data_IF_127896558131
#
_entry.id   IF_127896558131
#
_cell.length_a   1.000
_cell.length_b   1.000
_cell.length_c   1.000
_cell.angle_alpha   90.00
_cell.angle_beta   90.00
_cell.angle_gamma   90.00
#
_symmetry.space_group_name_H-M   'P 1'
#
loop_
_entity.id
_entity.type
_entity.pdbx_description
1 polymer ?
#
# COMPACT_ATOMS: atom_id res chain seq x y z
N UNK A 1 18.27 -1.85 19.61
CA UNK A 1 19.04 -1.67 18.95
C UNK A 1 17.98 -0.63 18.32
N UNK A 2 17.53 0.56 18.61
CA UNK A 2 16.62 1.67 17.30
C UNK A 2 16.76 1.94 16.22
N UNK A 3 15.94 1.45 14.85
CA UNK A 3 16.65 1.84 13.88
C UNK A 3 15.83 3.27 13.48
N UNK A 4 16.57 4.64 13.86
CA UNK A 4 15.53 5.77 13.57
C UNK A 4 15.70 5.68 11.95
N UNK A 5 14.56 5.03 11.47
CA UNK A 5 14.12 5.44 10.08
C UNK A 5 14.33 7.05 9.43
N UNK A 6 15.41 7.55 8.82
CA UNK A 6 15.10 8.72 8.47
C UNK A 6 15.23 8.72 6.56
N UNK A 7 14.31 9.58 6.32
CA UNK A 7 14.08 9.62 4.93
C UNK A 7 14.97 10.88 4.34
N UNK A 8 15.54 10.69 3.02
CA UNK A 8 15.79 12.27 2.52
C UNK A 8 15.17 12.79 1.60
N UNK A 9 14.81 14.03 2.45
CA UNK A 9 13.93 14.95 1.46
C UNK A 9 14.50 15.56 0.34
N UNK A 10 14.77 15.49 -1.39
CA UNK A 10 15.75 16.33 -2.08
C UNK A 10 15.21 17.90 -2.25
N UNK A 11 14.38 17.98 -1.99
CA UNK A 11 13.93 19.19 -2.39
C UNK A 11 14.06 20.27 -0.87
N UNK A 12 14.62 20.04 0.49
CA UNK A 12 14.79 20.76 1.24
C UNK A 12 16.80 20.03 2.14
N UNK A 13 17.18 19.47 1.28
CA UNK A 13 18.52 19.16 1.56
C UNK A 13 18.38 18.70 3.65
N UNK A 14 17.90 18.31 3.83
CA UNK A 14 17.80 17.66 5.26
C UNK A 14 16.83 15.79 4.87
N UNK A 15 17.16 15.63 6.54
CA UNK A 15 16.58 14.28 6.94
C UNK A 15 15.54 14.57 7.79
N UNK A 16 14.35 13.74 7.07
CA UNK A 16 13.08 14.08 8.23
C UNK A 16 12.36 12.57 8.21
N UNK A 17 11.66 12.51 9.22
CA UNK A 17 10.74 11.07 9.68
C UNK A 17 8.97 11.95 9.49
N UNK A 18 8.98 12.77 8.63
CA UNK A 18 7.30 13.26 8.45
C UNK A 18 7.44 12.87 6.43
N UNK A 19 6.72 12.16 6.14
CA UNK A 19 5.85 11.68 5.23
C UNK A 19 4.53 12.54 4.70
N UNK A 20 4.63 13.27 3.91
CA UNK A 20 3.12 14.41 3.72
C UNK A 20 2.65 13.28 1.98
N UNK A 21 1.55 12.75 1.89
CA UNK A 21 1.32 12.05 1.27
C UNK A 21 -0.11 12.50 0.75
N UNK A 22 -0.47 12.91 -0.32
CA UNK A 22 -2.10 13.31 -0.92
C UNK A 22 -2.86 12.00 -1.11
N UNK A 23 -3.96 12.38 -0.33
CA UNK A 23 -4.79 11.10 -0.59
C UNK A 23 -6.17 11.39 -1.52
N UNK A 24 -6.25 10.42 -2.10
CA UNK A 24 -7.25 10.77 -3.30
C UNK A 24 -8.60 10.43 -3.21
N UNK A 25 -9.90 10.55 -3.72
CA UNK A 25 -11.07 9.89 -3.22
C UNK A 25 -11.03 8.58 -3.13
N UNK A 26 -10.11 7.93 -3.93
CA UNK A 26 -10.51 6.29 -3.55
C UNK A 26 -9.52 5.90 -2.73
N UNK A 27 -8.93 6.77 -1.88
CA UNK A 27 -8.62 6.75 -0.32
C UNK A 27 -9.82 6.19 0.68
N UNK A 28 -10.93 7.08 0.50
CA UNK A 28 -12.12 7.30 1.41
C UNK A 28 -13.47 6.41 0.77
N UNK A 29 -13.95 5.93 1.55
CA UNK A 29 -15.57 5.35 1.05
C UNK A 29 -16.01 4.27 1.39
N UNK A 30 -15.36 3.53 1.44
CA UNK A 30 -15.19 1.43 1.54
C UNK A 30 -14.79 0.99 2.72
N UNK A 31 -13.93 1.75 3.64
CA UNK A 31 -13.75 1.24 5.04
C UNK A 31 -13.50 2.60 5.86
N UNK A 32 -13.85 2.45 7.08
CA UNK A 32 -13.22 3.25 8.12
C UNK A 32 -11.94 3.78 8.11
N UNK A 33 -11.32 2.89 8.27
CA UNK A 33 -9.80 2.88 8.23
C UNK A 33 -8.85 2.34 7.01
N UNK A 34 -9.41 3.02 5.92
CA UNK A 34 -8.44 2.80 4.26
C UNK A 34 -7.23 3.82 4.42
N UNK A 35 -5.89 2.98 4.25
CA UNK A 35 -4.93 3.70 4.55
C UNK A 35 -4.79 4.49 3.13
N UNK A 36 -3.76 5.47 2.74
CA UNK A 36 -3.75 6.13 1.44
C UNK A 36 -2.62 5.32 0.66
N UNK A 37 -2.98 4.91 -0.32
CA UNK A 37 -2.84 4.01 -1.64
C UNK A 37 -0.87 4.25 -1.54
N UNK A 38 -0.80 5.75 -1.51
CA UNK A 38 0.53 6.32 -2.51
C UNK A 38 1.56 6.10 -0.98
N UNK A 39 0.56 6.03 -0.14
CA UNK A 39 1.63 6.11 1.47
C UNK A 39 1.99 4.80 1.53
N UNK A 40 1.32 3.50 1.08
CA UNK A 40 2.33 2.24 1.15
C UNK A 40 2.81 1.93 -0.05
N UNK A 41 2.83 2.34 -0.74
CA UNK A 41 3.46 2.41 -2.02
C UNK A 41 5.00 3.13 -1.77
N UNK A 42 5.08 3.57 -1.62
CA UNK A 42 6.74 4.47 -0.91
C UNK A 42 6.86 3.61 0.37
N UNK A 43 6.34 3.52 1.24
CA UNK A 43 6.81 2.70 2.63
C UNK A 43 6.80 1.17 2.42
N UNK A 44 6.38 0.80 1.49
CA UNK A 44 7.37 -0.53 0.89
C UNK A 44 8.65 -0.59 0.14
N UNK A 45 8.23 0.48 -1.06
CA UNK A 45 9.66 0.97 -2.05
C UNK A 45 11.14 1.06 -1.12
N UNK A 46 10.85 1.66 0.50
CA UNK A 46 11.66 1.96 0.94
C UNK A 46 12.61 1.21 1.62
N UNK A 47 12.16 -0.04 1.60
CA UNK A 47 12.11 -1.05 2.83
C UNK A 47 12.62 -2.51 1.80
N UNK A 48 12.17 -2.57 0.42
CA UNK A 48 12.08 -4.05 -0.32
C UNK A 48 12.68 -3.70 -1.24
N UNK A 49 12.99 -4.70 -1.85
CA UNK A 49 13.27 -4.50 -3.47
C UNK A 49 11.98 -5.07 -4.19
N UNK A 50 12.45 -5.33 -5.62
CA UNK A 50 11.28 -5.72 -6.69
C UNK A 50 11.07 -7.30 -6.45
N UNK A 51 10.11 -8.07 -6.80
CA UNK A 51 10.09 -9.05 -6.76
C UNK A 51 10.37 -9.83 -4.88
N UNK A 52 9.82 -8.82 -4.24
CA UNK A 52 10.04 -9.15 -2.85
C UNK A 52 8.58 -9.61 -2.44
N UNK A 53 8.23 -10.47 -1.09
CA UNK A 53 7.18 -10.58 -0.35
C UNK A 53 6.67 -10.00 0.82
N UNK A 54 5.54 -9.53 0.32
CA UNK A 54 4.78 -8.73 1.31
C UNK A 54 4.05 -9.51 2.26
N UNK A 55 4.33 -9.96 3.30
CA UNK A 55 3.04 -10.05 4.24
C UNK A 55 2.31 -8.53 4.97
N UNK A 56 0.92 -8.91 4.85
CA UNK A 56 0.02 -8.27 5.81
C UNK A 56 -1.24 -9.17 6.73
N UNK A 57 -0.42 -9.21 7.89
CA UNK A 57 -1.70 -10.43 8.71
C UNK A 57 -2.94 -10.02 9.04
N UNK A 58 -3.26 -8.23 8.90
CA UNK A 58 -4.37 -7.27 9.02
C UNK A 58 -4.55 -6.89 7.75
N UNK A 59 -4.84 -7.26 6.89
CA UNK A 59 -4.79 -7.09 5.23
C UNK A 59 -5.82 -5.58 5.35
N UNK A 60 -7.46 -5.96 6.21
CA UNK A 60 -8.25 -4.74 6.36
C UNK A 60 -8.86 -4.80 4.61
N UNK A 61 -8.88 -3.62 4.13
CA UNK A 61 -9.31 -3.38 3.26
C UNK A 61 -8.32 -3.87 1.69
N UNK A 62 -7.23 -4.16 2.45
CA UNK A 62 -6.26 -5.04 0.93
C UNK A 62 -5.40 -4.02 0.51
N UNK A 63 -5.59 -2.59 0.93
CA UNK A 63 -4.60 -1.47 0.48
C UNK A 63 -2.93 -2.02 0.41
N UNK A 64 -2.03 -2.18 1.21
CA UNK A 64 -0.79 -3.02 1.38
C UNK A 64 -1.08 -4.08 0.10
N UNK A 65 -1.79 -4.88 -0.52
CA UNK A 65 -2.00 -6.17 -1.45
C UNK A 65 -1.66 -5.03 -2.08
N UNK A 66 -2.02 -4.04 -2.51
CA UNK A 66 -2.61 -3.20 -3.89
C UNK A 66 -1.04 -2.58 -4.18
N UNK A 67 -0.98 -1.86 -2.92
CA UNK A 67 0.14 -1.41 -3.00
C UNK A 67 1.64 -2.41 -3.46
N UNK A 68 2.12 -3.16 -2.58
CA UNK A 68 2.42 -4.02 -3.38
C UNK A 68 2.96 -4.55 -4.48
N UNK A 69 1.09 -5.08 -4.98
CA UNK A 69 1.05 -4.87 -6.62
C UNK A 69 1.55 -3.93 -7.87
N UNK A 70 1.24 -2.92 -7.24
CA UNK A 70 1.39 -1.61 -8.27
C UNK A 70 3.12 -1.56 -8.27
N UNK A 71 3.82 -2.09 -7.16
CA UNK A 71 5.24 -1.86 -7.35
C UNK A 71 6.17 -2.88 -7.48
N UNK A 72 5.30 -3.96 -8.71
CA UNK A 72 6.09 -5.41 -8.77
C UNK A 72 6.52 -6.10 -7.61
N UNK A 73 5.39 -6.14 -6.33
CA UNK A 73 5.99 -7.13 -5.10
C UNK A 73 4.86 -7.80 -4.86
N UNK A 74 5.04 -9.23 -4.46
CA UNK A 74 4.56 -10.57 -4.31
C UNK A 74 3.50 -10.02 -2.91
N UNK A 75 2.51 -10.56 -2.63
CA UNK A 75 2.01 -10.45 -0.98
C UNK A 75 0.99 -11.35 -0.79
N UNK A 76 0.69 -11.09 0.50
CA UNK A 76 0.13 -12.64 1.23
C UNK A 76 -0.24 -11.63 2.20
N UNK A 77 -1.94 -11.49 2.02
CA UNK A 77 -3.10 -10.73 3.14
C UNK A 77 -3.61 -11.53 3.73
N UNK A 78 -4.31 -11.49 5.27
CA UNK A 78 -4.69 -12.14 5.86
C UNK A 78 -5.84 -11.22 6.65
N UNK A 79 -7.49 -11.86 6.47
CA UNK A 79 -8.15 -10.85 7.57
C UNK A 79 -9.09 -11.64 8.36
N UNK A 80 -9.69 -12.25 9.26
CA UNK A 80 -10.27 -12.64 10.27
C UNK A 80 -11.90 -12.10 9.85
N UNK A 81 -11.74 -10.78 9.48
CA UNK A 81 -13.82 -10.27 9.27
C UNK A 81 -14.06 -10.42 7.82
N UNK A 82 -14.87 -11.23 7.34
CA UNK A 82 -15.08 -11.95 6.41
C UNK A 82 -15.88 -10.90 4.93
N UNK A 83 -16.29 -9.65 5.78
CA UNK A 83 -16.44 -8.27 5.28
C UNK A 83 -15.53 -7.69 4.38
N UNK A 84 -14.45 -7.53 5.31
CA UNK A 84 -12.96 -6.82 4.77
C UNK A 84 -12.55 -7.70 3.52
N UNK A 85 -12.31 -9.50 3.79
CA UNK A 85 -12.14 -9.77 2.76
C UNK A 85 -12.93 -9.70 1.66
N UNK A 86 -14.17 -9.48 1.33
CA UNK A 86 -14.91 -9.23 -0.10
C UNK A 86 -14.54 -8.06 -0.27
N UNK A 87 -14.31 -6.46 0.24
CA UNK A 87 -13.67 -5.68 0.06
C UNK A 87 -12.68 -5.23 -0.73
N UNK A 88 -11.60 -6.15 0.27
CA UNK A 88 -10.31 -6.32 -0.34
C UNK A 88 -9.98 -7.13 -1.93
N UNK A 89 -10.95 -8.48 -1.85
CA UNK A 89 -11.04 -9.22 -3.24
C UNK A 89 -11.64 -8.09 -3.99
N UNK A 90 -12.01 -7.39 -3.96
CA UNK A 90 -13.15 -6.58 -5.22
C UNK A 90 -12.16 -5.94 -5.73
N UNK A 91 -11.18 -4.72 -4.52
CA UNK A 91 -10.54 -4.10 -4.71
C UNK A 91 -9.58 -4.29 -5.75
N UNK A 92 -8.75 -5.71 -5.20
CA UNK A 92 -7.91 -6.30 -6.10
C UNK A 92 -8.01 -6.59 -7.36
N UNK A 93 -9.34 -7.34 -7.36
CA UNK A 93 -9.77 -7.50 -8.92
C UNK A 93 -9.96 -6.17 -9.53
N UNK A 94 -10.92 -5.30 -9.51
CA UNK A 94 -10.42 -3.90 -9.69
C UNK A 94 -9.55 -3.02 -10.50
N UNK A 95 -8.32 -3.46 -9.10
CA UNK A 95 -6.83 -3.00 -10.06
C UNK A 95 -6.45 -3.97 -11.17
N UNK A 96 -6.85 -5.04 -11.05
CA UNK A 96 -6.77 -5.89 -11.80
C UNK A 96 -7.05 -5.59 -13.41
N UNK A 97 -8.21 -5.46 -13.59
CA UNK A 97 -9.26 -5.06 -14.81
C UNK A 97 -8.23 -3.92 -15.82
N UNK A 98 -8.00 -2.64 -14.96
CA UNK A 98 -7.18 -1.41 -14.99
C UNK A 98 -6.01 -1.76 -15.65
N UNK A 99 -4.84 -3.23 -15.41
CA UNK A 99 -3.89 -3.26 -16.18
C UNK A 99 -4.37 -4.03 -17.46
N UNK A 100 -5.65 -4.42 -17.94
CA UNK A 100 -6.19 -5.51 -19.04
C UNK A 100 -6.70 -4.47 -20.29
N UNK A 101 -6.61 -3.19 -19.44
CA UNK A 101 -7.54 -2.07 -20.73
C UNK A 101 -6.95 -1.63 -21.05
N UNK A 102 -5.38 -1.55 -21.00
CA UNK A 102 -4.31 -0.33 -21.22
C UNK A 102 -3.35 -1.25 -22.51
N UNK A 103 -3.95 -2.38 -22.97
CA UNK A 103 -3.54 -3.05 -24.22
C UNK A 103 -4.71 -2.97 -25.13
#
# INVERSE_FOLDING_TARGET
>A
MYLYLFFYQKNNNFYDNIIKVETSKSDFGNHVNQKPLKLMEFLISLVTKENAIILDPFCGSGTTCIAAKNINRHYIGIEIDSYNVKISNKRLLESMQLDLNIY
#
